data_IF_514890009777
#
_entry.id   IF_514890009777
#
_cell.length_a   1.000
_cell.length_b   1.000
_cell.length_c   1.000
_cell.angle_alpha   90.00
_cell.angle_beta   90.00
_cell.angle_gamma   90.00
#
_symmetry.space_group_name_H-M   'P 1'
#
loop_
_entity.id
_entity.type
_entity.pdbx_description
1 polymer ?
#
# COMPACT_ATOMS: atom_id res chain seq x y z
N UNK A 1 33.65 -72.50 35.27
CA UNK A 1 32.34 -72.07 35.78
C UNK A 1 31.00 -71.54 35.37
N UNK A 2 30.26 -72.53 34.24
CA UNK A 2 29.05 -71.90 33.52
C UNK A 2 28.46 -71.31 33.94
N UNK A 3 27.79 -70.28 33.15
CA UNK A 3 26.01 -70.59 32.69
C UNK A 3 25.77 -69.09 32.33
N UNK A 4 25.04 -69.67 30.79
CA UNK A 4 24.13 -68.87 30.02
C UNK A 4 23.65 -67.82 30.58
N UNK A 5 22.83 -66.85 29.89
CA UNK A 5 21.51 -66.43 29.60
C UNK A 5 21.66 -65.90 28.54
N UNK A 6 20.73 -66.44 27.14
CA UNK A 6 20.83 -65.18 25.50
C UNK A 6 19.36 -64.81 26.00
N UNK A 7 18.88 -63.93 24.49
CA UNK A 7 19.41 -63.55 23.69
C UNK A 7 18.55 -62.43 23.08
N UNK A 8 19.06 -61.86 22.46
CA UNK A 8 18.88 -60.78 21.77
C UNK A 8 18.64 -60.41 19.79
N UNK A 9 18.80 -60.76 18.92
CA UNK A 9 19.14 -60.49 17.24
C UNK A 9 17.83 -60.15 16.98
N UNK A 10 17.75 -58.66 16.76
CA UNK A 10 17.24 -58.09 15.14
C UNK A 10 17.80 -56.78 14.73
N UNK A 11 17.88 -57.35 13.36
CA UNK A 11 18.88 -56.22 12.52
C UNK A 11 18.36 -54.92 12.45
N UNK A 12 18.88 -53.62 12.92
CA UNK A 12 18.07 -52.34 12.54
C UNK A 12 18.96 -52.46 11.29
N UNK A 13 18.00 -52.40 10.16
CA UNK A 13 17.75 -52.12 8.63
C UNK A 13 17.43 -50.83 8.39
N UNK A 14 18.24 -50.79 7.34
CA UNK A 14 18.34 -49.77 6.44
C UNK A 14 16.95 -48.62 6.14
N UNK A 15 16.58 -48.03 6.99
CA UNK A 15 14.99 -47.36 6.09
C UNK A 15 14.91 -45.40 6.37
N UNK A 16 16.40 -44.54 6.62
CA UNK A 16 16.13 -43.47 7.11
C UNK A 16 16.72 -42.49 5.82
N UNK A 17 17.09 -43.24 5.16
CA UNK A 17 17.80 -41.81 4.11
C UNK A 17 17.39 -41.76 2.57
N UNK A 18 15.98 -42.66 2.46
CA UNK A 18 15.45 -42.32 1.19
C UNK A 18 14.33 -41.92 1.29
N UNK A 19 13.83 -40.87 2.19
CA UNK A 19 13.06 -40.35 2.22
C UNK A 19 12.92 -38.38 2.33
N UNK A 20 14.43 -38.13 2.03
CA UNK A 20 14.67 -36.50 2.25
C UNK A 20 14.66 -35.95 0.91
N UNK A 21 15.09 -37.06 -0.41
CA UNK A 21 15.39 -36.19 -1.29
C UNK A 21 14.01 -36.43 -2.15
N UNK A 22 12.51 -36.92 -2.18
CA UNK A 22 11.28 -36.34 -2.54
C UNK A 22 10.62 -35.12 -2.00
N UNK A 23 11.11 -34.44 -1.01
CA UNK A 23 10.74 -33.24 -0.60
C UNK A 23 11.15 -31.52 -1.03
N UNK A 24 12.40 -31.89 -1.70
CA UNK A 24 12.86 -31.11 -2.19
C UNK A 24 12.77 -30.30 -3.98
N UNK A 25 12.29 -31.51 -4.14
CA UNK A 25 11.63 -31.54 -6.04
C UNK A 25 10.54 -30.96 -5.49
N UNK A 26 9.46 -31.40 -4.75
CA UNK A 26 8.16 -31.02 -4.37
C UNK A 26 8.06 -29.54 -4.38
N UNK A 27 9.19 -29.04 -3.52
CA UNK A 27 8.90 -27.68 -2.94
C UNK A 27 9.54 -26.78 -4.28
N UNK A 28 10.26 -27.01 -4.94
CA UNK A 28 11.10 -26.56 -6.01
C UNK A 28 10.17 -25.64 -6.98
N UNK A 29 9.16 -26.68 -7.50
CA UNK A 29 8.59 -26.24 -8.70
C UNK A 29 7.77 -25.00 -7.80
N UNK A 30 6.64 -25.26 -6.73
CA UNK A 30 6.10 -24.30 -6.42
C UNK A 30 6.90 -22.84 -5.64
N UNK A 31 7.99 -22.67 -5.28
CA UNK A 31 9.08 -21.95 -4.80
C UNK A 31 9.89 -20.79 -6.47
N UNK A 32 10.08 -21.90 -7.09
CA UNK A 32 10.48 -21.51 -8.71
C UNK A 32 9.17 -20.79 -9.06
N UNK A 33 8.32 -21.43 -9.14
CA UNK A 33 7.23 -20.48 -9.84
C UNK A 33 6.66 -19.11 -8.97
N UNK A 34 7.21 -18.95 -7.65
CA UNK A 34 6.68 -18.10 -6.78
C UNK A 34 7.91 -17.34 -7.12
N UNK A 35 9.42 -17.17 -7.03
CA UNK A 35 9.92 -16.60 -7.60
C UNK A 35 10.09 -16.05 -8.72
N UNK A 36 9.38 -17.23 -9.81
CA UNK A 36 9.16 -16.62 -11.63
C UNK A 36 8.55 -15.51 -11.17
N UNK A 37 6.77 -15.54 -10.30
CA UNK A 37 6.03 -14.72 -10.37
C UNK A 37 6.54 -12.86 -9.41
N UNK A 38 6.99 -13.47 -8.61
CA UNK A 38 8.07 -12.28 -8.18
C UNK A 38 8.84 -11.42 -8.92
N UNK A 39 9.42 -11.96 -10.07
CA UNK A 39 10.59 -11.44 -11.02
C UNK A 39 10.00 -11.22 -12.09
N UNK A 40 8.54 -11.09 -12.22
CA UNK A 40 7.96 -11.07 -13.22
C UNK A 40 6.79 -10.64 -13.00
N UNK A 41 6.48 -10.03 -12.14
CA UNK A 41 5.19 -9.31 -11.35
C UNK A 41 4.90 -8.44 -12.14
N UNK A 42 5.88 -7.79 -12.24
CA UNK A 42 5.95 -6.18 -13.68
C UNK A 42 5.04 -6.71 -15.04
N UNK A 43 5.10 -7.66 -15.34
CA UNK A 43 4.21 -7.65 -16.69
C UNK A 43 2.55 -8.43 -16.71
N UNK A 44 2.46 -9.08 -15.28
CA UNK A 44 1.31 -9.02 -14.65
C UNK A 44 0.45 -8.46 -14.19
N UNK A 45 0.87 -6.81 -13.27
CA UNK A 45 0.66 -6.49 -12.59
C UNK A 45 -0.69 -5.25 -14.16
N UNK A 46 -1.87 -5.46 -13.41
CA UNK A 46 -2.67 -4.77 -14.49
C UNK A 46 -2.68 -3.57 -14.45
N UNK A 47 -1.83 -2.74 -13.24
CA UNK A 47 -2.23 -1.62 -12.68
C UNK A 47 -1.07 -0.63 -14.28
N UNK A 48 -1.44 0.63 -14.73
CA UNK A 48 -0.76 1.32 -15.43
C UNK A 48 1.19 1.59 -14.95
N UNK A 49 1.87 1.17 -15.49
CA UNK A 49 3.34 1.42 -15.31
C UNK A 49 3.61 2.73 -15.54
N UNK A 50 3.59 3.41 -14.66
CA UNK A 50 4.21 4.75 -14.52
C UNK A 50 5.92 4.51 -15.32
N UNK A 51 6.62 5.46 -16.48
CA UNK A 51 7.35 5.14 -16.66
C UNK A 51 8.44 6.43 -16.71
N UNK A 52 9.47 6.37 -15.66
CA UNK A 52 10.44 7.36 -16.12
C UNK A 52 10.91 8.27 -17.52
N UNK A 53 10.59 9.43 -17.61
CA UNK A 53 10.73 10.20 -18.75
C UNK A 53 12.44 10.13 -19.26
N UNK A 54 13.03 9.85 -19.96
CA UNK A 54 14.70 9.48 -19.76
C UNK A 54 14.54 11.08 -20.83
N UNK A 55 13.66 11.93 -21.43
CA UNK A 55 13.83 13.42 -21.76
C UNK A 55 13.00 14.09 -21.46
N UNK A 56 13.17 14.79 -21.15
CA UNK A 56 12.81 15.92 -20.49
C UNK A 56 12.34 17.03 -21.61
N UNK A 57 11.03 17.58 -21.31
CA UNK A 57 10.46 19.02 -22.44
C UNK A 57 11.48 20.33 -21.87
N UNK A 58 11.70 20.84 -22.38
CA UNK A 58 12.52 22.39 -21.70
C UNK A 58 11.05 23.37 -21.28
N UNK A 59 10.22 22.97 -21.44
CA UNK A 59 8.87 23.75 -21.16
C UNK A 59 7.73 22.82 -20.31
N UNK A 60 7.00 23.19 -19.64
CA UNK A 60 5.78 21.97 -19.25
C UNK A 60 4.43 23.32 -19.09
N UNK A 61 3.28 23.09 -18.86
CA UNK A 61 2.08 23.74 -18.69
C UNK A 61 1.79 23.89 -17.41
N UNK A 62 2.18 22.38 -16.84
CA UNK A 62 2.31 22.29 -15.43
C UNK A 62 3.34 21.08 -14.49
N UNK A 63 4.11 21.57 -13.24
CA UNK A 63 4.59 20.76 -13.01
C UNK A 63 4.24 20.98 -11.72
N UNK A 64 4.23 19.12 -11.39
CA UNK A 64 3.31 18.72 -9.92
C UNK A 64 4.49 18.14 -9.25
N UNK A 65 4.72 18.39 -8.18
CA UNK A 65 6.06 18.05 -7.11
C UNK A 65 5.72 17.46 -5.96
N UNK A 66 6.13 16.01 -6.31
CA UNK A 66 5.57 15.03 -5.20
C UNK A 66 4.14 14.00 -5.99
N UNK A 67 4.70 13.08 -6.27
CA UNK A 67 3.81 11.76 -6.50
C UNK A 67 3.13 11.13 -5.32
N UNK A 68 2.40 12.12 -4.46
CA UNK A 68 1.31 11.73 -3.24
C UNK A 68 0.07 11.11 -3.59
N UNK A 69 -0.71 10.99 -2.85
CA UNK A 69 -2.03 10.59 -2.65
C UNK A 69 -2.97 12.05 -3.41
N UNK A 70 -2.42 13.13 -3.68
CA UNK A 70 -3.04 14.36 -4.05
C UNK A 70 -2.34 14.64 -5.32
N UNK A 71 -1.00 14.50 -5.24
CA UNK A 71 -0.45 14.67 -6.57
C UNK A 71 -0.34 14.27 -7.52
N UNK A 72 -1.16 12.76 -7.08
CA UNK A 72 -1.16 11.44 -8.69
C UNK A 72 -3.05 12.18 -8.97
N UNK A 73 -3.30 12.52 -7.71
CA UNK A 73 -4.59 12.98 -8.38
C UNK A 73 -4.93 14.50 -8.90
N UNK A 74 -4.21 15.27 -9.01
CA UNK A 74 -4.06 16.53 -9.91
C UNK A 74 -3.14 16.44 -11.03
N UNK A 75 -2.13 15.47 -11.46
CA UNK A 75 -1.04 15.16 -12.21
C UNK A 75 -2.37 14.41 -13.25
N UNK A 76 -3.22 13.47 -12.92
CA UNK A 76 -3.78 12.49 -13.72
C UNK A 76 -5.39 13.65 -14.31
N UNK A 77 -5.95 14.62 -13.49
CA UNK A 77 -6.89 15.44 -14.24
C UNK A 77 -6.63 16.24 -15.07
N UNK A 78 -5.37 16.92 -14.53
CA UNK A 78 -4.42 18.09 -15.58
C UNK A 78 -3.91 17.21 -16.67
N UNK A 79 -3.76 16.18 -17.10
CA UNK A 79 -3.32 15.27 -18.18
C UNK A 79 -4.73 14.72 -18.65
N UNK A 80 -6.03 15.00 -18.40
CA UNK A 80 -7.37 14.58 -19.06
C UNK A 80 -7.35 15.48 -20.28
N UNK A 81 -6.71 16.97 -20.48
CA UNK A 81 -6.95 17.89 -21.65
C UNK A 81 -5.44 17.40 -22.21
N UNK A 82 -5.28 16.67 -23.55
CA UNK A 82 -4.38 16.13 -24.44
C UNK A 82 -3.06 17.12 -24.62
N UNK A 83 -3.64 18.47 -24.57
CA UNK A 83 -2.88 19.83 -25.00
C UNK A 83 -1.99 20.21 -23.85
N UNK A 84 -2.27 19.65 -22.75
CA UNK A 84 -1.02 20.16 -21.67
C UNK A 84 -0.06 19.62 -21.77
N UNK A 85 0.70 19.88 -21.20
CA UNK A 85 2.35 19.12 -20.92
C UNK A 85 2.59 18.84 -19.60
N UNK A 86 2.05 17.76 -19.01
CA UNK A 86 2.43 17.94 -16.85
C UNK A 86 3.38 17.11 -16.95
N UNK A 87 4.55 17.89 -16.09
CA UNK A 87 5.16 16.97 -15.77
C UNK A 87 5.14 16.37 -13.79
N UNK A 88 5.62 15.41 -13.80
CA UNK A 88 5.60 14.77 -12.59
C UNK A 88 6.67 14.31 -11.57
N UNK A 89 7.05 14.97 -10.85
CA UNK A 89 8.35 14.81 -10.07
C UNK A 89 8.12 14.30 -8.77
N UNK A 90 8.93 12.60 -8.97
CA UNK A 90 8.65 12.42 -7.23
C UNK A 90 9.92 11.42 -6.66
N UNK A 91 10.21 11.50 -5.29
CA UNK A 91 11.66 11.21 -5.28
C UNK A 91 11.75 9.73 -4.54
N UNK A 92 10.87 8.91 -4.72
CA UNK A 92 10.83 7.90 -4.72
C UNK A 92 10.60 6.83 -5.97
N UNK A 93 10.34 5.43 -5.85
CA UNK A 93 10.38 4.43 -6.93
C UNK A 93 8.83 4.17 -7.10
N UNK A 94 9.33 3.10 -7.39
CA UNK A 94 7.66 2.48 -7.67
C UNK A 94 7.12 1.87 -6.78
N UNK A 95 5.61 1.52 -7.18
CA UNK A 95 5.01 0.04 -5.58
C UNK A 95 5.66 -1.34 -6.24
N UNK A 96 5.34 -2.39 -5.42
CA UNK A 96 5.75 -3.68 -5.72
C UNK A 96 5.00 -4.67 -4.52
N UNK A 97 4.64 -5.62 -5.07
CA UNK A 97 3.82 -6.49 -4.74
C UNK A 97 3.86 -6.45 -3.05
N UNK A 98 4.65 -6.42 -2.32
CA UNK A 98 4.47 -6.03 -1.10
C UNK A 98 3.67 -4.87 -0.32
N UNK A 99 3.21 -3.46 -1.28
CA UNK A 99 2.37 -2.76 -0.91
C UNK A 99 0.85 -3.18 -0.98
N UNK A 100 1.03 -3.77 -2.02
CA UNK A 100 -0.40 -4.42 -2.52
C UNK A 100 -1.33 -5.06 -2.05
N UNK A 101 -0.73 -5.53 -0.83
CA UNK A 101 -1.07 -6.48 0.11
C UNK A 101 -1.43 -5.86 1.42
N UNK A 102 -2.47 -5.52 2.23
CA UNK A 102 -3.34 -4.34 2.91
C UNK A 102 -2.70 -4.63 4.38
N UNK A 103 -2.68 -6.51 4.88
CA UNK A 103 -2.02 -6.72 6.08
C UNK A 103 0.01 -6.63 6.10
N UNK A 104 0.04 -6.68 5.01
CA UNK A 104 1.48 -5.90 5.34
C UNK A 104 1.90 -4.26 5.35
N UNK A 105 1.04 -3.55 5.36
CA UNK A 105 1.27 -2.29 5.53
C UNK A 105 2.04 -1.75 6.11
N UNK A 106 2.40 -2.48 7.69
CA UNK A 106 3.04 -1.95 8.56
C UNK A 106 4.73 -2.29 8.32
N UNK A 107 4.74 -3.41 7.49
CA UNK A 107 6.00 -4.17 7.23
C UNK A 107 7.11 -3.05 6.29
N UNK A 108 5.96 -2.01 5.67
CA UNK A 108 6.89 -0.99 4.81
C UNK A 108 7.55 0.29 6.08
N UNK A 109 6.91 0.37 7.19
CA UNK A 109 7.60 0.92 7.97
C UNK A 109 9.07 0.87 7.77
N UNK A 110 9.90 2.12 8.14
CA UNK A 110 11.16 2.23 8.17
C UNK A 110 11.93 1.61 7.00
N UNK A 111 11.10 1.18 6.29
CA UNK A 111 11.84 0.76 4.30
C UNK A 111 12.55 1.58 4.06
N UNK A 112 12.82 1.18 2.46
CA UNK A 112 12.90 2.15 1.56
C UNK A 112 11.84 3.18 1.07
N UNK A 113 10.55 2.59 1.45
CA UNK A 113 9.48 3.27 0.99
C UNK A 113 9.19 4.35 2.38
N UNK A 114 9.71 4.37 2.81
CA UNK A 114 9.91 5.76 4.10
C UNK A 114 10.70 6.64 4.14
N UNK A 115 10.17 7.86 4.63
CA UNK A 115 11.04 8.68 4.66
C UNK A 115 11.97 8.82 6.22
N UNK A 116 11.13 8.15 6.88
CA UNK A 116 11.65 7.96 7.96
C UNK A 116 12.16 9.21 9.28
N UNK A 117 11.08 10.19 8.75
CA UNK A 117 11.19 11.28 9.28
C UNK A 117 10.83 11.20 11.48
N UNK A 118 11.12 12.06 11.66
CA UNK A 118 11.14 12.02 13.40
C UNK A 118 11.08 13.12 13.59
N UNK A 119 10.14 13.50 14.78
CA UNK A 119 9.88 14.79 15.20
C UNK A 119 10.81 15.39 15.71
N UNK A 120 11.08 16.45 16.83
CA UNK A 120 12.07 17.03 17.27
C UNK A 120 11.55 16.47 19.04
N UNK A 121 12.14 16.16 19.48
CA UNK A 121 12.32 15.50 20.97
C UNK A 121 11.01 16.40 21.77
N UNK A 122 9.97 16.25 22.18
CA UNK A 122 8.80 16.68 23.06
C UNK A 122 8.92 16.32 24.97
N UNK A 123 8.18 16.95 25.44
CA UNK A 123 7.57 16.76 26.84
C UNK A 123 6.94 16.17 27.12
N UNK A 124 5.79 15.79 26.18
CA UNK A 124 4.26 15.66 26.32
C UNK A 124 4.20 14.00 25.73
N UNK A 125 4.47 14.50 24.46
CA UNK A 125 4.46 12.86 23.76
C UNK A 125 6.12 11.77 23.78
N UNK A 126 5.67 10.31 23.29
CA UNK A 126 7.07 9.48 22.95
C UNK A 126 7.86 9.64 23.33
N UNK A 127 7.81 9.53 25.11
CA UNK A 127 8.66 10.09 26.13
C UNK A 127 9.09 8.15 26.52
N UNK A 128 8.59 7.34 26.28
CA UNK A 128 9.07 6.04 25.88
C UNK A 128 9.74 5.64 24.45
N UNK A 129 9.89 6.84 23.34
CA UNK A 129 10.34 5.75 22.50
C UNK A 129 12.12 6.91 22.73
N UNK A 130 12.79 6.15 22.00
CA UNK A 130 14.11 6.21 21.53
C UNK A 130 14.88 7.98 21.13
N UNK A 131 15.00 8.77 22.30
CA UNK A 131 15.55 10.17 22.06
C UNK A 131 14.25 10.87 22.72
N UNK A 132 12.82 10.30 22.84
CA UNK A 132 11.80 11.12 22.93
C UNK A 132 11.55 11.56 21.71
N UNK A 133 11.66 10.82 20.65
CA UNK A 133 11.25 11.33 19.11
C UNK A 133 9.63 10.25 19.02
N UNK A 134 9.03 10.72 18.26
CA UNK A 134 8.12 9.51 17.44
C UNK A 134 8.56 9.90 16.42
N UNK A 135 8.16 8.32 15.65
CA UNK A 135 8.55 7.87 14.33
C UNK A 135 7.20 8.83 13.35
N UNK A 136 7.77 9.31 12.43
CA UNK A 136 6.56 9.65 11.58
C UNK A 136 6.70 9.40 10.12
N UNK A 137 6.28 8.30 10.01
CA UNK A 137 6.01 7.68 8.72
C UNK A 137 5.30 8.36 7.65
N UNK A 138 6.09 8.23 6.66
CA UNK A 138 5.71 9.24 5.61
C UNK A 138 6.36 8.24 4.36
N UNK A 139 5.04 8.26 2.89
CA UNK A 139 5.41 7.64 1.35
C UNK A 139 6.57 8.16 0.78
N UNK A 140 7.50 7.63 0.54
CA UNK A 140 8.56 7.69 -0.63
C UNK A 140 8.37 6.74 -1.50
N UNK A 141 7.51 6.72 -2.23
CA UNK A 141 7.11 6.20 -3.62
C UNK A 141 5.92 6.51 -4.05
N UNK A 142 5.71 6.36 -5.41
CA UNK A 142 4.50 7.15 -6.45
C UNK A 142 3.38 6.28 -5.38
N UNK A 143 2.31 7.41 -5.18
CA UNK A 143 0.89 7.21 -4.58
C UNK A 143 1.88 7.80 -3.46
N UNK A 144 2.60 7.50 -2.89
CA UNK A 144 3.12 8.40 -1.60
C UNK A 144 2.56 7.62 -0.38
N UNK A 145 2.48 8.71 0.77
CA UNK A 145 1.69 7.89 2.37
C UNK A 145 0.26 6.71 1.73
N UNK A 146 -0.25 7.03 0.43
CA UNK A 146 -1.69 6.01 0.11
C UNK A 146 -1.05 4.76 0.44
N UNK A 147 0.33 4.42 -0.18
CA UNK A 147 0.97 3.26 -0.50
C UNK A 147 1.04 2.54 1.17
N UNK A 148 1.43 3.11 2.05
CA UNK A 148 1.92 2.64 3.23
C UNK A 148 0.69 3.32 4.33
N UNK A 149 -0.36 3.59 3.90
CA UNK A 149 -1.55 3.84 5.09
C UNK A 149 -2.28 2.03 5.68
N UNK A 150 -3.23 2.35 6.09
CA UNK A 150 -4.00 1.35 7.05
C UNK A 150 -5.03 0.84 6.36
N UNK A 151 -5.13 1.26 4.80
CA UNK A 151 -6.63 1.24 4.33
C UNK A 151 -8.05 1.92 4.98
N UNK A 152 -7.79 2.56 5.87
CA UNK A 152 -9.01 3.25 6.51
C UNK A 152 -9.73 4.29 5.27
N UNK A 153 -10.38 4.14 4.96
CA UNK A 153 -11.81 5.50 4.08
C UNK A 153 -12.34 5.95 5.37
N UNK A 154 -12.19 7.08 5.58
CA UNK A 154 -13.26 7.93 6.58
C UNK A 154 -13.30 9.22 6.47
N UNK A 155 -14.04 9.83 6.42
CA UNK A 155 -14.31 11.39 5.39
C UNK A 155 -14.38 12.58 7.06
N UNK A 156 -13.81 13.30 6.80
CA UNK A 156 -14.31 14.47 8.14
C UNK A 156 -15.25 14.85 8.32
N UNK A 157 -15.57 15.73 9.69
CA UNK A 157 -16.89 15.78 10.04
C UNK A 157 -17.09 17.38 9.06
N UNK A 158 -18.39 17.20 8.87
CA UNK A 158 -19.10 18.50 8.18
C UNK A 158 -18.61 19.75 8.76
N UNK A 159 -19.09 19.90 10.57
CA UNK A 159 -18.38 21.29 10.88
C UNK A 159 -16.63 21.02 10.71
N UNK A 160 -15.70 20.27 10.36
CA UNK A 160 -14.40 21.03 9.97
C UNK A 160 -14.60 21.81 8.85
N UNK A 161 -15.08 20.96 8.42
CA UNK A 161 -14.96 21.99 6.52
C UNK A 161 -15.92 23.46 6.67
N UNK A 162 -17.28 23.48 7.26
CA UNK A 162 -18.04 24.43 8.00
C UNK A 162 -16.92 25.56 8.40
N UNK A 163 -16.11 24.97 9.26
CA UNK A 163 -15.21 25.96 9.94
C UNK A 163 -13.77 26.28 8.94
N UNK A 164 -13.64 26.36 7.90
CA UNK A 164 -12.66 26.17 6.97
C UNK A 164 -12.87 27.50 6.21
N UNK A 165 -14.63 27.17 6.12
CA UNK A 165 -15.14 28.42 5.12
C UNK A 165 -15.59 29.90 5.90
N UNK A 166 -16.14 29.23 7.20
CA UNK A 166 -15.72 30.49 8.08
C UNK A 166 -14.65 31.09 8.89
N UNK A 167 -13.72 30.63 8.57
CA UNK A 167 -12.19 31.06 8.79
C UNK A 167 -11.68 31.63 7.78
N UNK A 168 -12.58 31.98 6.49
CA UNK A 168 -12.16 32.76 5.09
C UNK A 168 -11.91 32.25 3.94
N UNK A 169 -11.81 30.44 4.17
CA UNK A 169 -11.78 29.38 3.08
C UNK A 169 -12.76 29.28 2.10
N UNK A 170 -13.06 30.31 1.44
CA UNK A 170 -14.22 30.34 0.51
C UNK A 170 -14.28 29.29 -0.66
N UNK A 171 -15.11 28.61 -0.99
CA UNK A 171 -15.45 27.25 -1.37
C UNK A 171 -15.02 25.84 -0.66
N UNK A 172 -14.88 26.18 0.56
CA UNK A 172 -14.39 24.60 1.53
C UNK A 172 -15.14 24.02 2.42
N UNK A 173 -16.69 24.62 2.29
CA UNK A 173 -17.68 24.44 3.01
C UNK A 173 -18.07 22.68 2.70
N UNK A 174 -18.72 22.02 3.39
CA UNK A 174 -18.89 20.85 3.57
C UNK A 174 -19.86 20.41 1.97
N UNK A 175 -20.27 21.13 1.65
CA UNK A 175 -21.57 21.03 0.91
C UNK A 175 -20.67 21.48 -0.54
N UNK A 176 -19.79 22.46 -0.32
CA UNK A 176 -19.02 22.75 -1.87
C UNK A 176 -17.72 21.77 -2.16
N UNK A 177 -17.36 20.36 -0.84
CA UNK A 177 -16.59 19.54 -0.93
C UNK A 177 -16.90 18.73 -1.32
N UNK A 178 -18.43 18.01 -1.28
CA UNK A 178 -18.73 16.97 -1.20
C UNK A 178 -18.82 15.97 -2.47
N UNK A 179 -19.04 16.98 -3.88
CA UNK A 179 -19.07 16.87 -5.13
C UNK A 179 -17.69 15.84 -4.96
N UNK A 180 -16.75 16.88 -5.08
CA UNK A 180 -15.46 16.17 -4.59
C UNK A 180 -14.73 15.12 -4.41
N UNK A 181 -15.60 14.42 -3.35
CA UNK A 181 -15.53 13.19 -2.42
C UNK A 181 -16.25 12.05 -3.22
N UNK A 182 -17.39 12.76 -4.12
CA UNK A 182 -18.20 11.58 -4.66
C UNK A 182 -17.35 11.74 -5.88
N UNK A 183 -16.66 12.69 -6.39
CA UNK A 183 -16.07 12.27 -7.59
C UNK A 183 -14.90 11.10 -7.77
N UNK A 184 -14.00 11.04 -6.68
CA UNK A 184 -13.09 10.20 -6.95
C UNK A 184 -13.29 8.57 -6.04
N UNK A 185 -14.60 8.27 -5.59
CA UNK A 185 -14.99 7.55 -5.07
C UNK A 185 -15.74 6.54 -6.38
N UNK A 186 -15.32 5.51 -5.95
CA UNK A 186 -16.40 4.10 -6.28
C UNK A 186 -16.61 2.94 -5.34
N UNK A 187 -17.77 3.34 -4.93
CA UNK A 187 -18.45 2.77 -3.36
C UNK A 187 -18.94 1.65 -3.71
N UNK A 188 -18.05 0.36 -3.80
CA UNK A 188 -18.81 -1.15 -3.93
C UNK A 188 -19.66 -1.67 -2.92
N UNK A 189 -19.97 -1.18 -1.92
CA UNK A 189 -20.51 -1.14 -0.66
C UNK A 189 -22.05 -1.32 -1.11
N UNK A 190 -22.89 -2.07 -1.33
CA UNK A 190 -24.18 -1.94 -2.12
C UNK A 190 -25.49 -1.18 -1.37
N UNK A 191 -25.68 -1.38 0.28
CA UNK A 191 -25.75 -0.77 0.84
C UNK A 191 -25.55 0.88 1.54
N UNK A 192 -24.28 1.46 0.91
CA UNK A 192 -23.86 2.70 1.13
C UNK A 192 -24.30 3.29 -0.37
N UNK A 193 -23.78 2.60 -1.39
CA UNK A 193 -23.91 3.21 -2.86
C UNK A 193 -25.21 3.13 -3.35
N UNK A 194 -26.13 2.99 -2.53
CA UNK A 194 -27.66 3.31 -2.91
C UNK A 194 -27.74 4.68 -1.99
N UNK A 195 -27.05 5.08 -1.21
CA UNK A 195 -27.08 6.39 -0.63
C UNK A 195 -26.89 7.68 -1.27
N UNK A 196 -27.20 8.10 -1.97
CA UNK A 196 -26.49 9.44 -3.06
C UNK A 196 -26.28 10.38 -3.04
N UNK A 197 -26.51 10.68 -1.36
CA UNK A 197 -26.19 12.24 -0.99
C UNK A 197 -24.70 12.33 -0.87
N UNK A 198 -24.49 11.04 -0.26
CA UNK A 198 -23.04 10.89 0.46
C UNK A 198 -21.85 10.04 -0.44
N UNK A 199 -22.34 9.20 -1.49
CA UNK A 199 -21.97 7.92 -2.02
C UNK A 199 -22.19 8.32 -3.34
N UNK A 200 -20.50 7.57 -4.14
CA UNK A 200 -20.91 7.51 -5.63
C UNK A 200 -20.29 6.64 -6.16
N UNK A 201 -20.40 5.84 -7.20
CA UNK A 201 -19.84 4.90 -7.57
C UNK A 201 -18.99 5.50 -9.03
N UNK A 202 -18.26 4.93 -9.86
CA UNK A 202 -17.40 5.23 -11.12
C UNK A 202 -15.97 5.91 -10.97
N UNK A 203 -15.85 6.48 -9.96
CA UNK A 203 -14.35 6.75 -9.48
C UNK A 203 -13.05 6.34 -9.78
N UNK A 204 -12.10 6.67 -9.25
CA UNK A 204 -11.05 5.90 -9.65
C UNK A 204 -10.79 5.08 -8.69
N UNK A 205 -10.82 5.34 -7.38
CA UNK A 205 -10.99 4.99 -5.83
C UNK A 205 -11.52 4.01 -5.25
N UNK A 206 -11.42 2.74 -5.44
CA UNK A 206 -12.64 1.77 -4.88
C UNK A 206 -12.46 1.56 -3.44
N UNK A 207 -13.81 1.90 -2.68
CA UNK A 207 -13.67 1.65 -1.60
C UNK A 207 -14.54 0.90 -1.61
N UNK A 208 -14.57 -0.19 -0.45
CA UNK A 208 -15.35 -1.82 -0.02
C UNK A 208 -14.76 -1.44 1.50
N UNK A 209 -15.76 -2.67 1.67
CA UNK A 209 -15.65 -3.55 2.97
C UNK A 209 -14.98 -4.58 2.89
N UNK A 210 -14.02 -5.26 3.69
CA UNK A 210 -13.14 -6.73 3.55
C UNK A 210 -13.81 -7.41 3.21
N UNK A 211 -13.29 -7.73 1.73
CA UNK A 211 -14.16 -9.25 1.04
C UNK A 211 -14.48 -10.45 1.80
N UNK A 212 -13.03 -10.63 3.32
CA UNK A 212 -13.23 -11.41 4.12
C UNK A 212 -13.07 -10.82 4.84
N UNK A 213 -14.27 -11.66 6.49
CA UNK A 213 -14.31 -11.33 7.74
C UNK A 213 -13.74 -13.08 8.52
N UNK A 214 -13.10 -12.51 9.23
CA UNK A 214 -12.82 -13.45 10.41
C UNK A 214 -14.37 -13.96 10.73
N UNK A 215 -14.68 -15.26 11.05
CA UNK A 215 -15.62 -15.88 12.01
C UNK A 215 -15.00 -15.88 13.64
N UNK A 216 -14.37 -15.20 13.88
CA UNK A 216 -13.87 -14.70 14.88
C UNK A 216 -14.15 -13.50 15.42
#
# INVERSE_FOLDING_TARGET
MAAHVFPGAVATSLKVASSFLIGTKALFIPTFMAALLYFRYDLYDPETQIFDQKKLLMEYDFIVVGGGSAGNVVANRLSENPNWKVLLLEAGGHETEITDVPVLSLYLHKSRFDWKYRTQPGTTACQAMKDKRCVWTRGKVIGGSSVLNTMLYVRGNRRDFDQWAADGNEGWSYEEVLPYFKKSMDQRNPYLAKIDRYHATGGYLTVQDSPWNTPL
#
